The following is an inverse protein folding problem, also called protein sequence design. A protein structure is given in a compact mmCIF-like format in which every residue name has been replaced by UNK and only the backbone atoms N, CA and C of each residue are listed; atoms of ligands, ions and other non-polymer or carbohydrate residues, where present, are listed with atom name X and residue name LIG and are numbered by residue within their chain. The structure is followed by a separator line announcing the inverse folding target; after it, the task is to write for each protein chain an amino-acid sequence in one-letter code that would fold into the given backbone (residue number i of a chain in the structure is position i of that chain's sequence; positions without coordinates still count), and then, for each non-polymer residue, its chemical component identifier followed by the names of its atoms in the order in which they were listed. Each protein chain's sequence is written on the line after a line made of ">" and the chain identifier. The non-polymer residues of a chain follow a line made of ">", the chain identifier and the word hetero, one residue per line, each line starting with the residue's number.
data_IF_930977464140
#
_entry.id   IF_930977464140
#
_cell.length_a   1.000
_cell.length_b   1.000
_cell.length_c   1.000
_cell.angle_alpha   90.00
_cell.angle_beta   90.00
_cell.angle_gamma   90.00
#
_symmetry.space_group_name_H-M   'P 1'
#
loop_
_entity.id
_entity.type
_entity.pdbx_description
1 polymer ?
#
# COMPACT_ATOMS: atom_id res chain seq x y z
N UNK A 1 -44.66 -46.42 -39.43
CA UNK A 1 -44.79 -45.12 -39.54
C UNK A 1 -44.22 -44.46 -37.98
N UNK A 2 -43.57 -44.26 -37.12
CA UNK A 2 -43.18 -43.84 -35.82
C UNK A 2 -43.90 -42.27 -36.56
N UNK A 3 -44.87 -41.64 -35.97
CA UNK A 3 -45.17 -40.60 -35.75
C UNK A 3 -44.89 -39.59 -34.75
N UNK A 4 -43.73 -39.05 -35.65
CA UNK A 4 -42.89 -38.01 -34.64
C UNK A 4 -43.79 -36.92 -34.60
N UNK A 5 -44.44 -36.74 -33.61
CA UNK A 5 -45.14 -36.21 -32.86
C UNK A 5 -44.31 -34.71 -32.54
N UNK A 6 -44.55 -33.59 -33.06
CA UNK A 6 -44.16 -32.41 -33.33
C UNK A 6 -43.90 -31.76 -31.81
N UNK A 7 -43.41 -31.84 -31.11
CA UNK A 7 -43.42 -31.28 -29.60
C UNK A 7 -43.49 -29.77 -29.90
N UNK A 8 -44.50 -29.11 -29.80
CA UNK A 8 -45.08 -27.50 -29.76
C UNK A 8 -44.38 -27.16 -29.00
N UNK A 9 -42.99 -26.44 -28.66
CA UNK A 9 -42.57 -25.78 -28.08
C UNK A 9 -43.44 -24.36 -27.57
N UNK A 10 -43.94 -24.24 -26.20
CA UNK A 10 -44.50 -22.91 -25.45
C UNK A 10 -43.58 -22.25 -25.87
N UNK A 11 -44.75 -21.08 -26.56
CA UNK A 11 -44.15 -19.85 -25.79
C UNK A 11 -43.16 -19.03 -24.85
N UNK A 12 -43.60 -19.84 -24.09
CA UNK A 12 -42.92 -19.50 -22.19
C UNK A 12 -42.04 -19.71 -22.40
N UNK A 13 -41.16 -21.53 -23.06
CA UNK A 13 -39.90 -21.63 -23.24
C UNK A 13 -39.12 -21.35 -23.94
N UNK A 14 -39.29 -20.64 -24.94
CA UNK A 14 -38.70 -19.77 -26.00
C UNK A 14 -38.15 -18.44 -25.19
N UNK A 15 -39.12 -17.43 -24.26
CA UNK A 15 -39.09 -16.60 -23.65
C UNK A 15 -37.50 -17.19 -22.49
N UNK A 16 -38.00 -18.22 -21.84
CA UNK A 16 -36.69 -18.57 -20.34
C UNK A 16 -35.67 -18.67 -21.32
N UNK A 17 -35.61 -19.52 -22.54
CA UNK A 17 -34.40 -19.17 -23.49
C UNK A 17 -33.32 -18.07 -23.60
N UNK A 18 -34.46 -17.62 -24.00
CA UNK A 18 -33.95 -16.01 -24.35
C UNK A 18 -33.32 -14.83 -22.59
N UNK A 19 -34.53 -15.50 -21.53
CA UNK A 19 -33.95 -14.73 -20.41
C UNK A 19 -32.59 -15.75 -20.10
N UNK A 20 -32.67 -16.65 -20.00
CA UNK A 20 -31.21 -17.60 -19.76
C UNK A 20 -30.10 -16.95 -20.75
N UNK A 21 -29.87 -16.60 -21.95
CA UNK A 21 -28.99 -15.97 -22.54
C UNK A 21 -28.78 -14.80 -22.22
N UNK A 22 -29.39 -13.73 -21.99
CA UNK A 22 -29.80 -12.27 -21.53
C UNK A 22 -28.79 -13.01 -19.86
N UNK A 23 -29.21 -13.55 -19.05
CA UNK A 23 -28.31 -13.94 -17.51
C UNK A 23 -26.95 -14.14 -17.72
N UNK A 24 -26.85 -15.28 -18.71
CA UNK A 24 -25.26 -15.12 -18.86
C UNK A 24 -24.41 -14.80 -19.63
N UNK A 25 -25.03 -13.36 -20.57
CA UNK A 25 -24.18 -12.36 -21.16
C UNK A 25 -23.80 -11.52 -20.04
N UNK A 26 -24.98 -11.05 -19.24
CA UNK A 26 -24.55 -10.01 -18.33
C UNK A 26 -23.70 -10.40 -17.12
N UNK A 27 -23.82 -11.86 -16.38
CA UNK A 27 -22.94 -12.89 -15.82
C UNK A 27 -21.75 -12.37 -16.19
N UNK A 28 -21.40 -12.96 -17.58
CA UNK A 28 -19.85 -12.75 -18.01
C UNK A 28 -19.56 -11.14 -18.39
N UNK A 29 -20.65 -10.61 -18.45
CA UNK A 29 -19.83 -8.77 -18.15
C UNK A 29 -19.30 -8.26 -16.88
N UNK A 30 -20.53 -9.08 -15.66
CA UNK A 30 -20.17 -8.90 -14.37
C UNK A 30 -18.87 -9.73 -13.93
N UNK A 31 -18.48 -10.71 -14.27
CA UNK A 31 -17.61 -11.30 -14.10
C UNK A 31 -15.83 -11.09 -14.77
N UNK A 32 -16.20 -10.38 -16.09
CA UNK A 32 -14.79 -9.66 -16.89
C UNK A 32 -14.65 -8.36 -15.81
N UNK A 33 -15.67 -7.63 -15.61
CA UNK A 33 -15.13 -5.93 -14.71
C UNK A 33 -15.08 -6.47 -13.46
N UNK A 34 -15.12 -7.66 -12.73
CA UNK A 34 -14.59 -8.12 -11.35
C UNK A 34 -13.06 -8.67 -11.24
N UNK A 35 -12.76 -9.21 -12.70
CA UNK A 35 -11.36 -9.73 -12.99
C UNK A 35 -10.68 -7.99 -13.45
N UNK A 36 -10.63 -7.17 -14.26
CA UNK A 36 -10.51 -5.72 -14.27
C UNK A 36 -9.96 -4.84 -12.77
N UNK A 37 -11.26 -5.25 -12.27
CA UNK A 37 -10.82 -4.70 -10.43
C UNK A 37 -10.19 -5.07 -9.56
N UNK A 38 -9.76 -6.85 -9.82
CA UNK A 38 -8.74 -7.10 -9.07
C UNK A 38 -7.52 -7.20 -9.71
N UNK A 39 -7.32 -7.59 -11.47
CA UNK A 39 -5.71 -7.35 -11.52
C UNK A 39 -5.32 -5.24 -11.04
N UNK A 40 -6.28 -4.55 -11.04
CA UNK A 40 -6.22 -3.22 -10.49
C UNK A 40 -5.63 -3.24 -9.27
N UNK A 41 -5.92 -4.28 -8.47
CA UNK A 41 -6.11 -4.18 -7.20
C UNK A 41 -4.20 -4.36 -6.56
N UNK A 42 -4.18 -5.71 -7.58
CA UNK A 42 -3.20 -6.31 -7.61
C UNK A 42 -1.80 -5.33 -7.69
N UNK A 43 -2.39 -4.53 -9.08
CA UNK A 43 -1.23 -3.56 -9.67
C UNK A 43 -0.98 -2.21 -8.47
N UNK A 44 -1.94 -2.09 -7.93
CA UNK A 44 -2.10 -0.73 -6.73
C UNK A 44 -1.52 -1.80 -5.49
N UNK A 45 -1.54 -2.72 -5.20
CA UNK A 45 -0.63 -3.42 -4.08
C UNK A 45 0.62 -4.25 -4.18
N UNK A 46 1.17 -4.24 -5.52
CA UNK A 46 2.78 -4.22 -6.07
C UNK A 46 3.27 -2.72 -5.89
N UNK A 47 2.70 -1.42 -5.93
CA UNK A 47 3.17 -0.41 -6.00
C UNK A 47 3.17 0.45 -4.48
N UNK A 48 2.42 -0.19 -3.72
CA UNK A 48 2.48 -0.12 -2.43
C UNK A 48 3.30 -1.02 -1.67
N UNK A 49 3.37 -1.90 -1.93
CA UNK A 49 4.75 -3.02 -1.00
C UNK A 49 6.11 -2.41 -1.79
N UNK A 50 6.40 -1.62 -3.26
CA UNK A 50 7.37 -1.24 -3.48
C UNK A 50 7.93 0.39 -2.66
N UNK A 51 6.81 0.84 -2.84
CA UNK A 51 7.10 2.51 -1.78
C UNK A 51 7.26 1.94 -0.46
N UNK A 52 6.31 1.11 0.32
CA UNK A 52 6.74 0.38 1.12
C UNK A 52 8.56 0.00 1.70
N UNK A 53 8.94 -0.78 0.84
CA UNK A 53 10.51 -1.14 0.95
C UNK A 53 11.69 0.01 0.77
N UNK A 54 10.91 0.47 -0.06
CA UNK A 54 11.63 2.41 -0.98
C UNK A 54 11.58 3.15 0.38
N UNK A 55 10.72 3.04 1.19
CA UNK A 55 10.42 4.39 2.42
C UNK A 55 10.81 3.43 3.53
N UNK A 56 10.91 2.52 3.65
CA UNK A 56 12.37 1.48 4.94
C UNK A 56 13.51 1.27 4.33
N UNK A 57 13.93 1.42 3.75
CA UNK A 57 15.43 1.51 2.74
C UNK A 57 15.49 3.32 3.35
N UNK A 58 14.92 3.57 3.17
CA UNK A 58 15.43 5.41 3.26
C UNK A 58 15.30 5.70 4.36
N UNK A 59 14.33 5.26 5.32
CA UNK A 59 14.37 5.47 6.84
C UNK A 59 15.65 4.67 7.26
N UNK A 60 16.28 3.43 7.01
CA UNK A 60 17.01 2.90 7.41
C UNK A 60 18.77 3.58 7.28
N UNK A 61 18.85 3.85 6.17
CA UNK A 61 19.92 4.72 5.37
C UNK A 61 19.98 6.62 6.22
N UNK A 62 19.18 6.58 6.36
CA UNK A 62 19.01 8.28 6.74
C UNK A 62 19.07 7.95 8.01
N UNK A 63 18.78 6.79 8.74
CA UNK A 63 18.94 6.48 10.27
C UNK A 63 20.48 6.51 10.70
N UNK A 64 21.19 5.75 10.01
CA UNK A 64 22.39 5.74 10.23
C UNK A 64 23.71 6.47 9.42
N UNK A 65 23.07 7.18 8.91
CA UNK A 65 23.83 8.25 8.17
C UNK A 65 23.78 9.95 9.51
N UNK A 66 22.47 9.87 10.20
CA UNK A 66 22.06 11.09 10.41
C UNK A 66 22.73 10.73 11.57
N UNK A 67 22.87 9.81 12.41
CA UNK A 67 23.55 8.71 14.13
C UNK A 67 25.02 8.94 13.31
N UNK A 68 25.67 8.33 12.60
CA UNK A 68 26.93 8.60 11.64
C UNK A 68 27.64 10.40 12.16
N UNK A 69 26.67 11.24 11.92
CA UNK A 69 26.90 12.57 11.78
C UNK A 69 26.51 13.17 13.45
N UNK A 70 26.01 12.83 14.01
CA UNK A 70 25.57 12.70 15.50
C UNK A 70 26.69 12.39 16.30
N UNK A 71 27.43 11.14 16.13
CA UNK A 71 28.35 10.67 16.59
C UNK A 71 29.48 11.69 16.47
N UNK A 72 30.16 12.01 15.35
CA UNK A 72 30.93 12.93 14.77
C UNK A 72 30.97 13.90 16.09
N UNK A 73 29.58 15.09 15.90
CA UNK A 73 29.44 16.25 16.48
C UNK A 73 29.34 15.43 18.26
N UNK A 74 29.09 14.44 18.57
CA UNK A 74 29.70 14.16 19.85
C UNK A 74 31.20 13.85 20.10
N UNK A 75 31.90 12.97 19.29
CA UNK A 75 33.58 13.12 19.18
C UNK A 75 33.90 14.61 19.38
N UNK A 76 33.58 15.90 18.47
CA UNK A 76 34.15 16.98 18.36
C UNK A 76 33.86 16.95 19.79
N UNK A 77 32.48 17.14 20.63
CA UNK A 77 32.91 18.15 21.60
C UNK A 77 33.13 17.37 22.78
N UNK A 78 33.36 15.86 22.78
CA UNK A 78 33.94 15.18 23.82
C UNK A 78 36.06 15.07 23.29
N UNK A 79 36.43 15.38 22.98
CA UNK A 79 37.69 15.48 22.52
C UNK A 79 38.05 17.22 22.45
N UNK A 80 37.58 18.30 21.87
CA UNK A 80 37.85 19.94 22.31
C UNK A 80 37.14 19.64 23.88
N UNK A 81 36.69 19.03 24.93
CA UNK A 81 36.69 18.90 26.39
C UNK A 81 37.47 18.54 26.72
N UNK A 82 38.21 17.34 25.95
CA UNK A 82 39.43 16.85 26.66
C UNK A 82 40.67 17.32 26.96
N UNK A 83 40.77 17.76 25.59
CA UNK A 83 41.78 18.97 25.76
C UNK A 83 41.95 19.71 26.59
N UNK A 84 40.71 20.84 26.40
CA UNK A 84 40.76 21.28 27.77
C UNK A 84 41.17 21.55 28.90
N UNK A 85 40.60 20.60 29.70
CA UNK A 85 40.74 19.52 30.43
C UNK A 85 42.63 19.58 30.53
N UNK A 86 42.82 18.79 29.67
CA UNK A 86 44.42 18.24 29.76
C UNK A 86 45.44 19.72 29.53
N UNK A 87 44.95 20.79 29.27
CA UNK A 87 45.31 22.35 29.07
C UNK A 87 45.36 23.09 30.44
N UNK A 88 44.06 22.69 31.25
CA UNK A 88 44.34 22.87 32.34
C UNK A 88 45.55 22.38 33.23
N UNK A 89 45.16 20.82 33.55
CA UNK A 89 46.35 20.27 33.64
C UNK A 89 47.90 20.21 33.51
N UNK A 90 47.66 20.42 32.63
CA UNK A 90 49.46 21.07 32.17
C UNK A 90 49.61 22.26 33.00
N UNK A 91 48.82 23.31 33.05
CA UNK A 91 49.24 24.50 34.09
C UNK A 91 49.99 24.00 35.45
N UNK A 92 49.09 23.24 35.55
CA UNK A 92 49.75 22.57 37.30
C UNK A 92 50.85 21.25 37.36
N UNK A 93 51.42 20.74 36.03
CA UNK A 93 52.10 19.26 35.59
C UNK A 93 53.98 19.85 36.41
N UNK A 94 54.11 19.09 36.86
CA UNK A 94 55.77 18.71 36.74
C UNK A 94 56.42 19.05 35.27
N UNK A 95 57.86 18.70 34.99
CA UNK A 95 58.47 19.28 33.69
C UNK A 95 58.74 17.57 33.51
N UNK A 96 58.21 16.54 34.00
CA UNK A 96 58.40 15.47 33.69
C UNK A 96 56.79 14.92 33.14
N UNK A 97 55.74 15.14 33.82
CA UNK A 97 54.55 15.22 33.26
C UNK A 97 54.13 16.14 31.86
N UNK A 98 54.44 17.09 32.31
CA UNK A 98 54.32 18.47 31.31
C UNK A 98 54.52 18.13 29.55
N UNK A 99 55.68 16.64 29.83
CA UNK A 99 56.00 16.40 28.13
C UNK A 99 55.05 15.18 27.51
N UNK A 100 54.18 14.75 28.16
CA UNK A 100 53.51 13.42 27.41
C UNK A 100 52.32 14.20 28.08
N UNK A 101 51.32 15.02 28.94
CA UNK A 101 50.08 16.38 28.51
C UNK A 101 50.28 16.67 27.76
N UNK A 102 51.04 17.86 27.10
CA UNK A 102 51.26 18.26 26.11
C UNK A 102 51.14 17.27 24.65
N UNK A 103 51.54 16.34 24.50
CA UNK A 103 51.58 15.06 23.40
C UNK A 103 49.94 14.63 23.34
N UNK A 104 49.37 14.53 24.91
CA UNK A 104 48.12 14.34 24.58
C UNK A 104 47.11 14.96 24.34
N UNK A 105 47.30 16.79 24.97
CA UNK A 105 46.53 17.47 24.35
C UNK A 105 46.91 17.74 22.84
N UNK A 106 47.92 17.59 21.95
CA UNK A 106 47.86 17.68 20.49
C UNK A 106 47.13 16.77 19.97
N UNK A 107 46.93 15.23 20.46
CA UNK A 107 46.07 14.71 19.77
C UNK A 107 44.75 14.54 19.99
N UNK A 108 44.50 15.44 21.19
CA UNK A 108 42.94 15.84 21.68
C UNK A 108 42.64 16.83 20.28
N UNK A 109 43.41 18.06 20.34
CA UNK A 109 42.63 18.71 19.47
C UNK A 109 42.82 18.39 18.31
N UNK A 110 44.36 17.40 17.66
CA UNK A 110 44.04 16.88 16.06
C UNK A 110 42.51 16.30 15.85
N UNK A 111 42.26 15.24 16.82
CA UNK A 111 40.61 14.57 16.91
C UNK A 111 39.57 15.73 16.54
N UNK A 112 39.90 16.67 17.60
CA UNK A 112 38.56 17.76 17.32
C UNK A 112 38.57 18.30 16.30
N UNK A 113 40.01 18.53 15.45
CA UNK A 113 39.60 19.50 14.34
C UNK A 113 39.43 18.49 13.31
N UNK A 114 39.70 17.28 13.10
CA UNK A 114 39.33 16.11 12.22
C UNK A 114 37.81 16.06 12.07
N UNK A 115 37.61 16.03 13.82
CA UNK A 115 35.87 16.15 13.52
C UNK A 115 35.31 17.08 13.30
N UNK A 116 35.32 18.54 13.32
CA UNK A 116 35.10 19.48 13.18
C UNK A 116 34.61 19.72 11.87
N UNK A 117 36.15 19.00 11.25
CA UNK A 117 35.62 19.41 9.32
C UNK A 117 34.85 18.38 8.56
N UNK A 118 34.37 17.18 9.42
CA UNK A 118 33.12 16.03 8.80
C UNK A 118 32.05 16.50 9.54
N UNK A 119 32.09 17.67 10.62
CA UNK A 119 30.64 17.98 11.12
C UNK A 119 29.78 18.45 9.97
N UNK A 120 28.64 18.58 9.63
CA UNK A 120 27.47 19.30 8.94
C UNK A 120 27.01 20.41 10.01
N UNK A 121 27.68 21.82 10.07
CA UNK A 121 27.45 22.44 10.59
C UNK A 121 26.05 23.07 10.23
N UNK A 122 25.05 22.80 9.43
CA UNK A 122 23.95 23.52 8.71
C UNK A 122 22.82 22.41 10.04
N UNK A 123 22.85 21.33 10.14
CA UNK A 123 22.27 20.61 11.20
C UNK A 123 22.40 21.03 12.87
N UNK A 124 23.67 22.32 13.08
CA UNK A 124 23.19 22.99 14.50
C UNK A 124 21.99 24.11 14.74
N UNK A 125 21.83 24.16 15.76
CA UNK A 125 20.80 24.52 16.28
C UNK A 125 21.30 25.94 16.78
N UNK A 126 20.53 26.88 17.09
CA UNK A 126 21.29 28.54 17.56
C UNK A 126 22.12 28.15 18.70
N UNK A 127 21.33 27.22 19.59
CA UNK A 127 21.81 26.94 21.33
C UNK A 127 23.57 25.82 21.20
N UNK A 128 23.86 25.94 19.66
CA UNK A 128 24.99 24.82 19.56
C UNK A 128 24.69 23.28 19.56
N UNK A 129 23.77 22.95 19.95
CA UNK A 129 23.16 21.59 19.77
C UNK A 129 22.74 21.15 18.22
N UNK A 130 22.90 19.83 18.21
CA UNK A 130 22.59 18.64 16.75
C UNK A 130 21.41 18.46 16.45
N UNK A 131 20.52 18.80 15.59
CA UNK A 131 19.40 17.94 15.15
C UNK A 131 18.84 16.94 14.46
N UNK A 132 19.43 16.32 14.54
CA UNK A 132 19.37 14.95 13.99
C UNK A 132 17.53 14.67 13.48
N UNK A 133 16.82 14.82 14.05
CA UNK A 133 15.52 15.43 13.17
C UNK A 133 15.33 16.46 12.14
N UNK A 134 16.18 17.58 12.32
CA UNK A 134 16.28 18.00 11.21
C UNK A 134 16.92 17.60 9.57
N UNK A 135 18.21 16.91 10.13
CA UNK A 135 18.82 16.38 9.21
C UNK A 135 18.33 14.91 8.63
N UNK A 136 17.15 13.82 9.47
CA UNK A 136 16.59 12.88 8.86
C UNK A 136 15.19 13.82 8.06
N UNK A 137 14.56 14.41 8.23
CA UNK A 137 13.42 15.08 7.83
C UNK A 137 14.02 15.99 6.65
N UNK A 138 15.14 17.02 6.18
CA UNK A 138 15.99 16.91 4.61
C UNK A 138 16.40 15.66 3.88
N UNK A 139 16.67 14.66 4.68
CA UNK A 139 17.15 13.82 3.65
C UNK A 139 15.97 12.78 3.11
N UNK A 140 14.52 12.38 4.39
CA UNK A 140 13.72 12.10 4.10
C UNK A 140 12.90 13.07 2.68
N UNK A 141 13.15 14.89 2.82
CA UNK A 141 12.14 15.38 1.55
C UNK A 141 12.78 14.96 0.44
N UNK A 142 14.19 14.80 0.37
CA UNK A 142 15.27 14.48 -0.78
C UNK A 142 14.90 13.26 -1.21
N UNK A 143 14.64 12.48 -0.65
CA UNK A 143 14.75 10.78 -0.95
C UNK A 143 13.22 10.93 -1.31
N UNK A 144 12.09 11.57 -0.95
CA UNK A 144 10.81 11.78 -1.50
C UNK A 144 10.74 12.34 -2.96
N UNK A 145 11.82 12.95 -3.33
CA UNK A 145 12.11 13.59 -4.24
C UNK A 145 12.52 12.79 -5.98
N UNK A 146 12.99 11.13 -5.09
CA UNK A 146 13.95 10.24 -6.32
C UNK A 146 12.65 9.16 -6.33
N UNK A 147 12.24 8.85 -4.80
CA UNK A 147 11.18 7.52 -4.74
C UNK A 147 10.01 7.75 -4.33
N UNK A 148 9.24 6.83 -4.89
CA UNK A 148 7.59 7.05 -4.20
C UNK A 148 7.88 6.65 -2.38
N UNK A 149 7.93 7.53 -1.70
CA UNK A 149 7.74 7.15 0.04
C UNK A 149 6.40 6.95 0.06
N UNK A 150 5.27 6.75 -0.39
CA UNK A 150 3.81 7.09 -0.08
C UNK A 150 3.21 5.85 -0.29
N UNK A 151 3.57 5.00 0.25
CA UNK A 151 2.64 3.41 0.60
C UNK A 151 1.01 3.44 0.84
N UNK A 152 1.13 4.20 1.75
CA UNK A 152 -0.58 4.33 2.76
C UNK A 152 -1.47 4.71 1.11
N UNK A 153 -1.96 5.57 0.66
CA UNK A 153 -2.66 5.96 -0.84
C UNK A 153 -2.57 4.46 -1.60
N UNK A 154 -1.57 4.11 -1.55
CA UNK A 154 -2.03 2.62 -2.80
C UNK A 154 -2.54 1.47 -2.42
N UNK A 155 -2.33 1.18 -0.77
CA UNK A 155 -2.68 0.24 -0.37
C UNK A 155 -3.99 0.49 -0.03
N UNK A 156 -4.16 1.64 0.34
CA UNK A 156 -5.74 2.14 0.75
C UNK A 156 -6.83 1.93 -0.97
N UNK A 157 -5.89 2.19 -1.61
CA UNK A 157 -6.49 1.98 -3.45
C UNK A 157 -6.81 0.42 -3.61
N UNK A 158 -5.77 -0.48 -3.00
CA UNK A 158 -6.29 -1.78 -3.76
C UNK A 158 -6.90 -2.43 -2.52
N UNK A 159 -7.00 -1.78 -1.73
CA UNK A 159 -8.40 -2.43 -0.37
C UNK A 159 -9.65 -1.69 -1.39
N UNK A 160 -9.82 -0.54 -1.65
CA UNK A 160 -10.72 -0.10 -2.36
C UNK A 160 -11.65 -0.78 -3.48
N UNK A 161 -10.24 -1.34 -4.17
CA UNK A 161 -10.59 -2.11 -5.59
C UNK A 161 -10.64 -3.19 -5.08
N UNK A 162 -10.28 -3.80 -4.31
CA UNK A 162 -11.04 -5.74 -4.01
C UNK A 162 -12.06 -5.52 -3.01
N UNK A 163 -12.36 -4.67 -2.19
CA UNK A 163 -14.07 -4.29 -2.23
C UNK A 163 -15.07 -4.46 -3.13
N UNK A 164 -14.74 -3.20 -4.36
CA UNK A 164 -15.12 -3.40 -5.14
C UNK A 164 -15.29 -5.14 -5.81
N UNK A 165 -14.21 -5.60 -6.14
CA UNK A 165 -13.88 -6.94 -6.35
C UNK A 165 -15.29 -8.08 -5.68
N UNK A 166 -15.06 -7.73 -4.36
CA UNK A 166 -15.72 -8.71 -3.91
C UNK A 166 -17.17 -8.50 -3.78
N UNK A 167 -17.60 -7.17 -3.84
CA UNK A 167 -19.20 -7.19 -3.98
C UNK A 167 -19.73 -6.99 -5.74
N UNK A 168 -18.60 -7.40 -6.87
CA UNK A 168 -19.11 -7.86 -8.32
C UNK A 168 -19.38 -9.47 -7.98
N UNK A 169 -18.35 -9.91 -7.22
CA UNK A 169 -18.62 -11.65 -7.03
C UNK A 169 -19.93 -11.83 -6.76
N UNK A 170 -20.37 -11.21 -5.51
CA UNK A 170 -21.77 -11.38 -4.52
C UNK A 170 -22.88 -10.85 -5.68
N UNK A 171 -22.77 -9.86 -6.31
CA UNK A 171 -23.73 -10.00 -7.70
C UNK A 171 -23.60 -10.72 -8.34
N UNK A 172 -22.53 -11.27 -8.83
CA UNK A 172 -22.46 -12.28 -9.81
C UNK A 172 -23.33 -13.69 -9.18
N UNK A 173 -23.00 -14.09 -7.88
CA UNK A 173 -23.74 -15.14 -6.83
C UNK A 173 -25.25 -14.96 -7.03
N UNK A 174 -25.64 -13.95 -6.89
CA UNK A 174 -27.11 -13.61 -7.39
C UNK A 174 -27.60 -13.72 -8.45
N UNK A 175 -26.81 -13.80 -9.38
CA UNK A 175 -27.38 -13.49 -10.57
C UNK A 175 -27.24 -14.98 -10.75
N UNK A 176 -26.39 -15.98 -10.87
CA UNK A 176 -26.27 -17.13 -10.70
C UNK A 176 -27.64 -18.14 -10.23
N UNK A 177 -28.38 -17.58 -9.17
CA UNK A 177 -29.79 -17.96 -8.90
C UNK A 177 -30.79 -18.02 -10.03
N UNK A 178 -30.79 -17.34 -10.79
CA UNK A 178 -31.67 -16.68 -11.96
C UNK A 178 -32.09 -18.21 -12.68
N UNK A 179 -30.85 -18.38 -13.28
CA UNK A 179 -30.79 -19.62 -14.03
C UNK A 179 -31.61 -20.93 -13.72
N UNK A 180 -31.33 -21.27 -12.80
CA UNK A 180 -31.34 -22.04 -11.62
C UNK A 180 -33.05 -22.11 -11.80
N UNK A 181 -33.89 -20.74 -11.73
CA UNK A 181 -34.79 -20.81 -11.48
C UNK A 181 -35.69 -20.83 -13.12
N UNK A 182 -35.06 -20.54 -13.96
CA UNK A 182 -35.60 -20.58 -15.09
C UNK A 182 -34.84 -22.08 -15.78
N UNK A 183 -34.51 -23.01 -15.27
CA UNK A 183 -34.06 -24.42 -15.68
C UNK A 183 -35.27 -25.06 -15.30
N UNK A 184 -35.83 -24.75 -13.99
CA UNK A 184 -37.04 -25.45 -13.33
C UNK A 184 -38.44 -25.62 -13.99
N UNK A 185 -38.40 -24.38 -14.70
CA UNK A 185 -39.73 -24.13 -15.88
C UNK A 185 -40.28 -25.17 -16.52
N UNK A 186 -39.11 -25.95 -16.73
CA UNK A 186 -39.55 -27.10 -17.79
C UNK A 186 -40.36 -28.14 -16.99
N UNK A 187 -39.64 -28.63 -15.23
CA UNK A 187 -39.83 -29.43 -14.64
C UNK A 187 -41.27 -29.38 -14.26
N UNK A 188 -41.62 -28.49 -14.37
CA UNK A 188 -42.88 -27.76 -13.55
C UNK A 188 -44.38 -27.04 -14.35
N UNK A 189 -45.51 -27.96 -14.09
CA UNK A 189 -46.71 -27.47 -15.14
C UNK A 189 -47.84 -26.69 -13.77
N UNK A 190 -48.10 -26.24 -14.80
CA UNK A 190 -49.84 -24.93 -14.58
C UNK A 190 -49.15 -23.68 -13.71
N UNK A 191 -49.89 -23.40 -12.97
CA UNK A 191 -49.55 -21.74 -12.60
C UNK A 191 -48.28 -21.54 -11.44
N UNK A 192 -47.54 -23.00 -11.38
CA UNK A 192 -46.16 -22.96 -10.77
C UNK A 192 -45.32 -22.06 -11.59
N UNK A 193 -45.54 -22.83 -13.28
CA UNK A 193 -44.53 -21.95 -14.31
C UNK A 193 -44.40 -20.70 -14.11
N UNK A 194 -44.89 -20.03 -14.33
CA UNK A 194 -45.30 -18.65 -14.05
C UNK A 194 -44.52 -17.60 -12.67
N UNK A 195 -44.63 -18.48 -11.81
CA UNK A 195 -44.29 -18.25 -10.70
C UNK A 195 -42.36 -18.61 -10.72
N UNK A 196 -41.80 -19.53 -11.18
CA UNK A 196 -40.58 -19.73 -10.90
C UNK A 196 -40.03 -18.78 -12.10
N UNK A 197 -40.85 -18.45 -13.57
CA UNK A 197 -40.15 -17.34 -14.08
C UNK A 197 -40.13 -15.78 -13.52
N UNK A 198 -40.79 -15.42 -12.80
CA UNK A 198 -41.26 -14.21 -11.94
C UNK A 198 -39.94 -14.29 -11.07
N UNK A 199 -40.00 -15.45 -10.29
CA UNK A 199 -38.64 -15.41 -9.33
C UNK A 199 -37.48 -15.28 -9.74
N UNK A 200 -37.16 -15.65 -11.18
CA UNK A 200 -35.67 -16.09 -11.95
C UNK A 200 -35.69 -14.87 -12.54
N UNK A 201 -36.70 -13.75 -12.95
CA UNK A 201 -36.83 -12.60 -13.15
C UNK A 201 -36.33 -11.36 -12.02
N UNK A 202 -36.66 -11.63 -11.01
CA UNK A 202 -36.73 -11.21 -10.02
C UNK A 202 -34.95 -10.97 -9.43
N UNK A 203 -34.70 -11.88 -9.56
CA UNK A 203 -33.10 -12.39 -9.06
C UNK A 203 -32.32 -11.78 -10.44
N UNK A 204 -32.40 -11.82 -11.63
CA UNK A 204 -31.42 -11.55 -12.44
C UNK A 204 -31.73 -9.76 -12.50
N UNK A 205 -33.08 -9.17 -12.26
CA UNK A 205 -32.77 -7.88 -12.05
C UNK A 205 -32.06 -7.23 -10.88
N UNK A 206 -32.11 -7.84 -9.74
CA UNK A 206 -31.65 -7.35 -8.53
C UNK A 206 -30.25 -7.43 -8.77
N UNK A 207 -29.43 -8.93 -9.44
CA UNK A 207 -28.11 -8.84 -9.92
C UNK A 207 -27.56 -7.70 -10.63
N UNK A 208 -28.19 -8.10 -12.04
CA UNK A 208 -28.23 -6.67 -12.61
C UNK A 208 -27.82 -5.31 -12.16
N UNK A 209 -28.88 -5.15 -11.29
CA UNK A 209 -28.78 -3.36 -10.67
C UNK A 209 -27.99 -3.42 -9.55
N UNK A 210 -27.91 -4.26 -8.66
CA UNK A 210 -26.84 -4.38 -7.72
C UNK A 210 -25.07 -4.09 -8.25
N UNK A 211 -25.06 -5.14 -9.34
CA UNK A 211 -23.46 -4.79 -10.31
C UNK A 211 -23.61 -3.43 -10.72
N UNK A 212 -24.59 -3.02 -11.54
CA UNK A 212 -24.20 -1.42 -11.84
C UNK A 212 -24.19 -0.69 -10.51
N UNK A 213 -24.69 -0.76 -10.00
CA UNK A 213 -24.68 0.33 -8.68
C UNK A 213 -23.36 0.08 -7.85
N UNK A 214 -22.90 -0.85 -8.60
CA UNK A 214 -21.00 -1.32 -7.43
C UNK A 214 -20.44 -1.00 -8.53
N UNK A 215 -20.59 -0.43 -10.06
CA UNK A 215 -19.76 -0.43 -10.80
C UNK A 215 -19.94 1.46 -10.70
N UNK A 216 -21.12 2.14 -10.54
CA UNK A 216 -21.00 3.34 -10.34
C UNK A 216 -20.90 3.96 -9.33
N UNK A 217 -19.83 3.55 -8.32
CA UNK A 217 -19.46 3.16 -7.04
C UNK A 217 -20.59 4.20 -5.57
N UNK A 218 -21.91 3.63 -5.94
CA UNK A 218 -23.25 4.32 -5.79
C UNK A 218 -22.94 3.35 -4.15
N UNK A 219 -22.80 2.03 -4.24
CA UNK A 219 -22.71 1.08 -3.04
C UNK A 219 -21.32 0.65 -2.74
#
# INVERSE_FOLDING_TARGET
>A
MEDKTEEKTSPVDTIVAILIAVVVTVGAIVAWRASLADDAAGDADYGGLRAAVNAEETRAINYVNAYESYGIYVNYWRNSRLAQLLETDLETATDEDAVLLYDQVSVANDLADANRTLLETRFLNRDGSYSVQRQMGEMWADAAKEKDLEYEAQFKEADALRDKTKKLLIAFMVLTIAPVFFSLVESVSGRVKYLMVALGALFMVIGTVAAVLIDLGKM
#
